data_IF_282493172355
#
_entry.id   IF_282493172355
#
_cell.length_a   1.000
_cell.length_b   1.000
_cell.length_c   1.000
_cell.angle_alpha   90.00
_cell.angle_beta   90.00
_cell.angle_gamma   90.00
#
_symmetry.space_group_name_H-M   'P 1'
#
loop_
_entity.id
_entity.type
_entity.pdbx_description
1 polymer ?
#
# COMPACT_ATOMS: atom_id res chain seq x y z
N UNK A 1 29.86 -21.95 -17.39
CA UNK A 1 29.97 -21.33 -15.97
C UNK A 1 29.21 -21.34 -14.73
N UNK A 2 29.40 -21.60 -13.79
CA UNK A 2 28.66 -21.43 -12.74
C UNK A 2 27.79 -20.53 -12.87
N UNK A 3 26.60 -20.57 -12.71
CA UNK A 3 25.22 -19.62 -11.93
C UNK A 3 25.98 -18.96 -10.63
N UNK A 4 26.15 -17.75 -10.80
CA UNK A 4 26.20 -16.67 -10.06
C UNK A 4 25.07 -16.32 -9.41
N UNK A 5 24.39 -17.38 -8.41
CA UNK A 5 23.71 -16.86 -7.04
C UNK A 5 24.00 -15.69 -6.87
N UNK A 6 23.47 -14.25 -7.23
CA UNK A 6 23.32 -13.33 -6.51
C UNK A 6 22.60 -13.52 -5.37
N UNK A 7 23.23 -13.26 -4.29
CA UNK A 7 22.65 -13.37 -3.02
C UNK A 7 21.25 -12.52 -3.10
N UNK A 8 20.17 -12.79 -2.51
CA UNK A 8 19.19 -11.77 -2.56
C UNK A 8 19.82 -10.37 -1.88
N UNK A 9 19.60 -9.13 -1.94
CA UNK A 9 19.67 -7.83 -1.46
C UNK A 9 19.50 -8.45 0.05
N UNK A 10 19.92 -7.70 1.04
CA UNK A 10 20.22 -7.83 2.46
C UNK A 10 19.13 -7.04 2.78
N UNK A 11 17.41 -7.24 2.91
CA UNK A 11 16.99 -6.08 3.44
C UNK A 11 16.84 -5.74 4.63
N UNK A 12 17.45 -4.85 5.45
CA UNK A 12 17.46 -4.17 6.80
C UNK A 12 16.05 -4.21 7.18
N UNK A 13 15.47 -4.76 8.08
CA UNK A 13 14.11 -5.02 8.67
C UNK A 13 14.07 -4.09 9.75
N UNK A 14 14.28 -2.68 9.96
CA UNK A 14 14.36 -2.04 11.36
C UNK A 14 13.13 -2.37 12.40
N UNK A 15 12.26 -2.61 12.24
CA UNK A 15 10.90 -2.71 12.79
C UNK A 15 9.72 -3.62 11.85
N UNK A 16 8.89 -3.99 13.05
CA UNK A 16 7.67 -4.98 12.29
C UNK A 16 6.77 -4.99 12.99
N UNK A 17 5.28 -5.25 12.74
CA UNK A 17 4.27 -5.41 14.17
C UNK A 17 3.66 -6.50 13.20
N UNK A 18 2.46 -7.40 14.06
CA UNK A 18 2.03 -8.37 13.73
C UNK A 18 0.42 -8.08 14.96
N UNK A 19 -0.47 -8.33 14.24
CA UNK A 19 -1.83 -8.13 14.80
C UNK A 19 -2.69 -9.80 14.35
N UNK A 20 -3.24 -10.42 15.33
CA UNK A 20 -3.65 -11.28 14.85
C UNK A 20 -5.48 -11.30 15.45
N UNK A 21 -6.31 -11.40 14.92
CA UNK A 21 -7.48 -10.88 15.25
C UNK A 21 -8.73 -11.81 15.16
N UNK A 22 -9.53 -12.28 15.95
CA UNK A 22 -10.41 -13.19 15.27
C UNK A 22 -11.73 -13.00 14.90
N UNK A 23 -12.33 -12.98 13.45
CA UNK A 23 -12.92 -12.67 12.38
C UNK A 23 -14.50 -12.23 13.01
N UNK A 24 -15.07 -13.45 13.88
CA UNK A 24 -16.65 -13.33 14.54
C UNK A 24 -16.51 -12.91 15.24
N UNK A 25 -15.56 -12.22 16.12
CA UNK A 25 -15.86 -11.47 17.85
C UNK A 25 -14.64 -9.57 17.63
N UNK A 26 -13.97 -10.01 17.21
CA UNK A 26 -12.89 -9.10 16.98
C UNK A 26 -11.76 -8.62 17.51
N UNK A 27 -11.88 -10.41 18.33
CA UNK A 27 -11.02 -10.17 19.58
C UNK A 27 -9.76 -10.21 19.25
N UNK A 28 -8.22 -9.70 19.47
CA UNK A 28 -7.10 -10.12 19.26
C UNK A 28 -6.56 -10.73 20.32
N UNK A 29 -6.57 -11.63 19.76
CA UNK A 29 -5.82 -13.08 19.84
C UNK A 29 -3.81 -12.99 19.74
N UNK A 30 -3.42 -12.32 19.24
CA UNK A 30 -2.01 -12.28 19.47
C UNK A 30 -1.90 -10.39 18.84
N UNK A 31 -0.67 -9.65 19.57
CA UNK A 31 -0.23 -8.56 18.88
C UNK A 31 1.17 -8.70 19.42
N UNK A 32 2.00 -7.76 18.56
CA UNK A 32 3.67 -8.03 18.72
C UNK A 32 4.41 -7.20 17.85
N UNK A 33 5.04 -6.44 18.28
CA UNK A 33 5.89 -4.78 18.05
C UNK A 33 7.56 -5.18 17.90
N UNK A 34 8.21 -5.26 17.15
CA UNK A 34 9.47 -5.05 17.11
C UNK A 34 10.37 -4.04 16.63
N UNK A 35 11.24 -3.51 17.00
CA UNK A 35 11.87 -3.57 18.18
C UNK A 35 11.20 -3.96 19.66
N UNK A 36 11.25 -4.66 20.46
CA UNK A 36 10.41 -4.52 22.03
C UNK A 36 11.40 -4.78 23.00
N UNK A 37 10.96 -4.57 24.62
CA UNK A 37 11.55 -4.21 25.30
C UNK A 37 11.23 -5.65 26.61
N UNK A 38 11.60 -5.80 27.46
CA UNK A 38 11.35 -6.57 28.69
C UNK A 38 10.21 -5.74 29.50
N UNK A 39 9.42 -5.80 29.45
CA UNK A 39 8.08 -5.12 30.21
C UNK A 39 8.33 -5.10 32.15
N UNK A 40 9.49 -6.05 32.15
CA UNK A 40 9.63 -6.56 33.85
C UNK A 40 10.56 -5.20 33.88
N UNK A 41 11.46 -4.48 33.56
CA UNK A 41 12.14 -3.82 33.33
C UNK A 41 11.59 -2.43 34.14
N UNK A 42 10.21 -1.82 33.70
CA UNK A 42 9.69 -1.04 34.13
C UNK A 42 8.99 -1.00 36.03
N UNK A 43 9.09 -2.52 36.42
CA UNK A 43 8.54 -2.51 37.67
C UNK A 43 10.18 -1.67 38.57
N UNK A 44 9.26 -0.75 38.95
CA UNK A 44 9.93 0.30 39.97
C UNK A 44 10.44 1.35 39.71
N UNK A 45 9.99 1.70 37.83
CA UNK A 45 10.48 2.58 37.05
C UNK A 45 11.84 2.55 36.43
N UNK A 46 11.89 2.91 34.83
CA UNK A 46 13.00 2.92 34.50
C UNK A 46 14.11 3.69 35.15
N UNK A 47 15.66 3.51 34.54
CA UNK A 47 16.50 4.12 34.63
C UNK A 47 16.31 5.17 33.72
N UNK A 48 16.71 6.29 33.87
CA UNK A 48 16.76 7.33 32.93
C UNK A 48 17.49 6.93 31.66
N UNK A 49 19.13 6.58 31.47
CA UNK A 49 19.70 5.98 30.69
C UNK A 49 18.76 4.95 29.81
N UNK A 50 18.15 4.05 30.28
CA UNK A 50 17.33 3.16 29.57
C UNK A 50 16.48 3.32 28.94
N UNK A 51 15.36 4.09 29.94
CA UNK A 51 14.24 5.01 29.41
C UNK A 51 14.83 5.98 28.08
N UNK A 52 16.00 6.33 27.82
CA UNK A 52 16.01 7.30 26.62
C UNK A 52 16.61 6.06 25.44
N UNK A 53 17.39 5.29 25.71
CA UNK A 53 18.05 4.07 24.98
C UNK A 53 16.30 3.36 24.23
N UNK A 54 15.48 2.73 25.26
CA UNK A 54 13.94 2.80 24.50
C UNK A 54 13.53 3.55 23.63
N UNK A 55 13.87 4.75 23.37
CA UNK A 55 12.78 5.77 23.18
C UNK A 55 14.45 6.45 21.75
N UNK A 56 14.97 6.20 21.43
CA UNK A 56 16.34 6.46 20.71
C UNK A 56 15.87 6.14 19.57
N UNK A 57 15.90 6.87 18.31
CA UNK A 57 15.21 6.31 16.73
C UNK A 57 16.36 5.72 16.31
N UNK A 58 17.87 5.98 17.21
CA UNK A 58 19.60 5.17 16.76
C UNK A 58 18.87 3.14 17.00
N UNK A 59 18.31 2.93 17.88
CA UNK A 59 17.98 2.05 18.33
C UNK A 59 16.40 1.43 17.99
N UNK A 60 16.08 2.29 16.80
CA UNK A 60 14.42 2.06 16.42
C UNK A 60 13.54 2.42 17.14
N UNK A 61 13.52 2.85 18.09
CA UNK A 61 12.61 2.89 19.24
C UNK A 61 12.09 1.56 19.77
N UNK A 62 12.50 1.10 20.44
CA UNK A 62 11.97 -0.65 21.58
C UNK A 62 10.89 -0.27 21.93
N UNK A 63 10.56 1.12 22.48
CA UNK A 63 8.87 1.82 22.87
C UNK A 63 7.62 2.36 22.28
N UNK A 64 8.52 2.16 21.14
CA UNK A 64 7.43 2.51 20.27
C UNK A 64 6.56 1.31 20.06
N UNK A 65 5.34 0.97 19.93
CA UNK A 65 4.09 -0.31 19.62
C UNK A 65 3.44 -0.07 18.67
N UNK A 66 4.44 -0.17 17.75
CA UNK A 66 4.00 -0.09 15.80
C UNK A 66 2.94 -0.86 15.19
N UNK A 67 2.37 -1.84 16.38
CA UNK A 67 1.44 -2.77 16.09
C UNK A 67 0.05 -1.44 15.94
N UNK A 68 0.13 -0.15 17.07
CA UNK A 68 -0.80 0.40 17.93
C UNK A 68 -0.51 1.82 17.23
N UNK A 69 0.41 2.49 17.14
CA UNK A 69 0.93 3.78 17.18
C UNK A 69 1.89 3.77 15.37
N UNK A 70 2.20 2.50 15.03
CA UNK A 70 2.46 2.63 13.43
C UNK A 70 1.78 2.83 12.22
N UNK A 71 2.07 3.97 11.53
CA UNK A 71 1.49 4.56 10.63
C UNK A 71 2.20 4.33 9.23
N UNK A 72 1.93 2.96 8.96
CA UNK A 72 2.34 2.71 7.23
C UNK A 72 1.61 2.72 6.37
N UNK A 73 1.96 2.98 5.00
CA UNK A 73 1.40 3.02 3.66
C UNK A 73 0.74 1.46 3.70
N UNK A 74 -0.40 1.57 3.43
CA UNK A 74 -1.05 -0.15 3.53
C UNK A 74 -0.62 -0.71 1.95
N UNK A 75 0.19 -0.03 0.88
CA UNK A 75 -0.01 -0.63 -0.36
C UNK A 75 -1.04 -1.18 -0.85
N UNK A 76 -0.55 -2.54 -1.81
CA UNK A 76 -1.81 -3.11 -2.60
C UNK A 76 -2.95 -3.62 -1.81
N UNK A 77 -3.00 -3.46 -0.36
CA UNK A 77 -3.69 -4.42 0.48
C UNK A 77 -5.01 -2.96 0.46
N UNK A 78 -4.71 -2.00 0.40
CA UNK A 78 -5.70 -0.99 0.14
C UNK A 78 -6.52 -1.31 -1.11
N UNK A 79 -5.87 -1.65 -1.90
CA UNK A 79 -7.66 -2.02 -3.28
C UNK A 79 -7.89 -2.59 -3.12
N UNK A 80 -8.50 -3.71 -1.86
CA UNK A 80 -9.75 -3.98 -1.44
C UNK A 80 -11.16 -3.28 -1.32
N UNK A 81 -10.18 -2.38 -0.47
CA UNK A 81 -11.22 -1.27 -0.11
C UNK A 81 -11.36 -0.31 -1.04
N UNK A 82 -10.91 0.46 -2.53
CA UNK A 82 -10.76 0.65 -3.11
C UNK A 82 -11.84 0.18 -4.04
N UNK A 83 -11.74 -1.45 -4.61
CA UNK A 83 -12.35 -1.97 -5.49
C UNK A 83 -13.72 -2.49 -4.95
N UNK A 84 -14.24 -2.48 -3.27
CA UNK A 84 -14.89 -2.33 -3.00
C UNK A 84 -15.79 -0.75 -2.62
N UNK A 85 -15.73 0.52 -2.85
CA UNK A 85 -15.95 1.51 -2.61
C UNK A 85 -16.15 1.82 -4.45
N UNK A 86 -15.26 1.44 -5.23
CA UNK A 86 -15.62 1.46 -6.93
C UNK A 86 -16.91 0.43 -7.43
N UNK A 87 -17.17 -0.68 -6.67
CA UNK A 87 -18.04 -1.33 -6.97
C UNK A 87 -19.34 -0.90 -6.31
N UNK A 88 -19.60 -0.59 -4.74
CA UNK A 88 -20.61 0.41 -4.38
C UNK A 88 -20.71 1.23 -5.25
N UNK A 89 -19.95 2.38 -5.77
CA UNK A 89 -20.42 3.88 -5.96
C UNK A 89 -20.60 3.49 -7.57
N UNK A 90 -20.31 2.59 -8.19
CA UNK A 90 -20.43 1.50 -9.47
C UNK A 90 -19.79 2.67 -10.68
N UNK A 91 -18.49 3.16 -10.22
CA UNK A 91 -17.11 3.79 -10.79
C UNK A 91 -16.45 3.24 -11.34
N UNK A 92 -16.03 2.68 -12.81
CA UNK A 92 -15.07 1.47 -12.94
C UNK A 92 -15.14 2.57 -14.63
N UNK A 93 -13.69 2.88 -14.72
CA UNK A 93 -12.90 3.29 -16.02
C UNK A 93 -13.24 4.65 -15.39
N UNK A 94 -12.88 5.58 -16.75
CA UNK A 94 -12.69 6.82 -17.26
C UNK A 94 -13.97 8.07 -17.15
N UNK A 95 -14.77 8.14 -15.67
CA UNK A 95 -15.85 8.55 -15.60
C UNK A 95 -17.24 8.16 -16.16
N UNK A 96 -17.18 6.96 -16.17
CA UNK A 96 -18.23 6.00 -16.27
C UNK A 96 -18.52 4.94 -15.58
N UNK A 97 -19.65 4.56 -15.50
CA UNK A 97 -20.46 3.65 -14.72
C UNK A 97 -19.88 2.26 -15.57
N UNK A 98 -19.10 1.26 -15.25
CA UNK A 98 -19.15 0.53 -16.11
C UNK A 98 -19.51 -1.23 -15.36
N UNK A 99 -19.41 -1.83 -16.03
CA UNK A 99 -19.95 -3.75 -15.66
C UNK A 99 -18.52 -3.59 -14.98
N UNK A 100 -18.68 -4.59 -13.89
CA UNK A 100 -17.21 -4.85 -12.85
C UNK A 100 -16.51 -5.96 -13.89
N UNK A 101 -17.18 -6.40 -14.89
CA UNK A 101 -16.52 -7.48 -15.67
C UNK A 101 -15.92 -7.29 -17.16
N UNK A 102 -16.05 -5.78 -17.17
CA UNK A 102 -15.49 -5.23 -18.29
C UNK A 102 -13.99 -5.06 -18.26
N UNK A 103 -13.36 -5.76 -18.73
CA UNK A 103 -12.54 -5.73 -18.98
C UNK A 103 -11.53 -4.86 -19.75
N UNK A 104 -10.21 -4.13 -19.42
CA UNK A 104 -9.56 -2.74 -20.22
C UNK A 104 -8.37 -3.61 -20.32
N UNK A 105 -7.42 -2.72 -21.22
CA UNK A 105 -6.18 -3.08 -21.30
C UNK A 105 -5.05 -2.20 -20.83
N UNK A 106 -4.03 -2.75 -19.57
CA UNK A 106 -3.56 -1.71 -18.60
C UNK A 106 -2.39 -2.26 -19.45
N UNK A 107 -1.73 -1.05 -20.37
CA UNK A 107 -0.65 -0.73 -20.90
C UNK A 107 1.01 -0.83 -20.23
N UNK A 108 0.84 -1.22 -18.13
CA UNK A 108 1.14 -0.93 -17.55
C UNK A 108 2.35 0.36 -16.62
N UNK A 109 1.43 1.04 -17.80
CA UNK A 109 1.41 2.69 -16.72
C UNK A 109 0.18 3.38 -17.12
N UNK A 110 0.23 4.62 -16.21
CA UNK A 110 -0.89 5.30 -16.51
C UNK A 110 -0.42 6.97 -16.32
N UNK A 111 -1.18 7.89 -17.28
CA UNK A 111 -0.63 9.03 -17.30
C UNK A 111 -1.99 9.45 -16.47
N UNK A 112 -1.57 10.76 -15.41
CA UNK A 112 -3.03 11.44 -15.21
C UNK A 112 -3.63 12.79 -16.18
N UNK A 113 -4.38 12.96 -15.92
CA UNK A 113 -5.42 13.57 -17.23
C UNK A 113 -4.81 14.83 -17.32
N UNK A 114 -4.69 15.58 -15.84
CA UNK A 114 -4.07 16.55 -16.16
C UNK A 114 -2.74 16.90 -17.13
N UNK A 115 -2.10 16.15 -17.41
CA UNK A 115 -0.56 16.46 -18.18
C UNK A 115 -1.30 15.25 -19.54
N UNK A 116 -2.19 14.86 -20.30
CA UNK A 116 -2.47 14.71 -21.38
C UNK A 116 -2.76 15.35 -22.35
N UNK A 117 -1.44 15.13 -23.29
CA UNK A 117 -1.07 16.00 -24.58
C UNK A 117 0.48 16.67 -24.65
N UNK A 118 1.37 16.36 -23.24
CA UNK A 118 2.72 15.82 -23.24
C UNK A 118 3.47 15.18 -23.86
N UNK A 119 4.46 15.17 -24.73
CA UNK A 119 5.36 13.58 -24.72
C UNK A 119 5.32 12.91 -23.54
N UNK A 120 5.25 11.66 -23.43
CA UNK A 120 5.54 10.93 -22.52
C UNK A 120 7.15 10.86 -21.76
N UNK A 121 7.82 11.70 -22.64
CA UNK A 121 9.38 11.20 -21.54
C UNK A 121 9.29 12.85 -20.79
N UNK A 122 8.67 14.02 -21.30
CA UNK A 122 8.24 15.12 -20.55
C UNK A 122 7.49 14.50 -19.55
N UNK A 123 6.26 14.22 -19.76
CA UNK A 123 5.72 13.68 -18.59
C UNK A 123 6.23 12.88 -18.00
N UNK A 124 7.13 11.82 -18.00
CA UNK A 124 7.98 11.31 -16.78
C UNK A 124 8.90 11.78 -16.12
N UNK A 125 9.22 13.28 -16.41
CA UNK A 125 10.48 14.69 -15.35
C UNK A 125 9.32 15.00 -14.73
N UNK A 126 7.68 15.37 -15.21
CA UNK A 126 7.13 15.98 -14.12
C UNK A 126 6.14 15.50 -13.48
N UNK A 127 6.81 13.93 -13.21
CA UNK A 127 5.80 12.98 -11.93
C UNK A 127 4.62 12.66 -12.54
N UNK A 128 4.10 12.90 -13.81
CA UNK A 128 2.68 12.92 -14.16
C UNK A 128 2.55 11.23 -14.58
N UNK A 129 3.57 10.21 -14.39
CA UNK A 129 3.78 8.93 -14.95
C UNK A 129 3.89 8.20 -13.88
N UNK A 130 2.65 6.97 -13.22
CA UNK A 130 3.01 5.63 -12.52
C UNK A 130 2.39 4.69 -13.41
N UNK A 131 3.41 3.59 -13.10
CA UNK A 131 3.55 2.12 -13.19
C UNK A 131 3.23 1.42 -12.52
N UNK A 132 2.90 -0.06 -12.70
CA UNK A 132 2.89 -1.21 -12.46
C UNK A 132 4.40 -1.30 -11.22
N UNK A 133 4.25 -2.19 -10.56
CA UNK A 133 5.74 -2.58 -9.81
C UNK A 133 6.08 -3.04 -10.75
N UNK A 134 5.89 -3.76 -11.67
CA UNK A 134 7.39 -4.04 -12.64
C UNK A 134 7.07 -3.47 -14.51
N UNK A 135 6.28 -2.40 -14.00
CA UNK A 135 5.99 -1.77 -15.62
C UNK A 135 5.83 -2.56 -16.59
N UNK A 136 5.23 -3.70 -16.32
CA UNK A 136 4.28 -4.66 -17.01
C UNK A 136 2.85 -4.57 -17.08
N UNK A 137 2.48 -4.78 -18.82
CA UNK A 137 1.57 -4.67 -18.97
C UNK A 137 0.47 -5.53 -18.78
N UNK A 138 -0.74 -5.71 -18.37
CA UNK A 138 -1.93 -6.63 -17.69
C UNK A 138 -2.88 -6.57 -19.06
N UNK A 139 -3.04 -7.50 -20.11
CA UNK A 139 -4.05 -7.38 -21.11
C UNK A 139 -5.21 -7.33 -20.49
N UNK A 140 -6.14 -7.27 -20.54
CA UNK A 140 -7.49 -7.80 -20.34
C UNK A 140 -7.89 -7.51 -19.07
N UNK A 141 -7.50 -6.78 -18.03
CA UNK A 141 -7.89 -6.78 -16.54
C UNK A 141 -9.58 -5.86 -16.34
N UNK A 142 -10.22 -6.93 -16.19
CA UNK A 142 -11.52 -6.72 -14.73
C UNK A 142 -11.53 -6.40 -12.90
N UNK A 143 -12.34 -5.90 -12.61
CA UNK A 143 -11.90 -6.00 -11.24
C UNK A 143 -11.69 -7.36 -10.79
N UNK A 144 -12.00 -8.45 -10.98
CA UNK A 144 -11.21 -9.93 -10.31
C UNK A 144 -9.69 -9.44 -10.64
N UNK A 145 -9.38 -9.81 -12.25
CA UNK A 145 -7.68 -10.05 -12.33
C UNK A 145 -7.34 -8.85 -11.89
N UNK A 146 -7.77 -7.49 -11.76
CA UNK A 146 -7.14 -6.23 -10.73
C UNK A 146 -6.60 -6.76 -9.97
N UNK A 147 -7.29 -7.24 -9.17
CA UNK A 147 -6.55 -7.83 -7.53
C UNK A 147 -6.05 -8.68 -7.85
N UNK A 148 -5.96 -9.56 -8.50
CA UNK A 148 -5.48 -11.11 -8.88
C UNK A 148 -3.99 -10.57 -9.59
N UNK A 149 -3.81 -9.63 -10.39
CA UNK A 149 -2.42 -9.41 -11.01
C UNK A 149 -1.56 -8.29 -10.16
N UNK A 150 -2.65 -7.75 -8.83
CA UNK A 150 -1.86 -6.23 -8.16
C UNK A 150 -1.88 -5.27 -9.54
N UNK A 151 -2.74 -4.82 -10.28
CA UNK A 151 -2.63 -3.98 -11.54
C UNK A 151 -2.97 -2.70 -10.78
N UNK A 152 -1.60 -1.85 -10.41
CA UNK A 152 -2.14 -0.23 -10.08
C UNK A 152 -2.41 0.65 -11.13
N UNK A 153 -2.08 0.59 -12.23
CA UNK A 153 -2.97 1.19 -13.26
C UNK A 153 -4.12 0.95 -13.28
N UNK A 154 -4.77 -0.03 -13.15
CA UNK A 154 -6.31 -0.21 -12.94
C UNK A 154 -6.99 0.72 -12.01
N UNK A 155 -6.21 0.77 -10.46
CA UNK A 155 -6.62 1.73 -9.66
C UNK A 155 -6.17 3.25 -9.66
N UNK A 156 -5.46 3.29 -10.14
CA UNK A 156 -4.63 5.25 -10.67
C UNK A 156 -6.07 5.02 -11.66
N UNK A 157 -6.64 4.46 -12.41
CA UNK A 157 -7.53 4.78 -13.33
C UNK A 157 -9.03 5.23 -12.40
N UNK A 158 -9.77 4.17 -11.67
CA UNK A 158 -10.31 4.27 -10.69
C UNK A 158 -10.17 5.43 -9.40
N UNK A 159 -9.17 5.85 -9.31
CA UNK A 159 -8.97 7.10 -8.38
C UNK A 159 -9.03 8.23 -9.05
N UNK A 160 -8.62 8.16 -10.47
CA UNK A 160 -8.25 9.77 -10.75
C UNK A 160 -9.96 9.87 -11.14
N UNK A 161 -10.71 9.04 -11.67
CA UNK A 161 -12.26 9.37 -12.21
C UNK A 161 -12.99 9.60 -11.10
N UNK A 162 -12.72 8.88 -9.58
CA UNK A 162 -13.59 9.77 -8.60
C UNK A 162 -13.06 10.71 -8.29
N UNK A 163 -12.25 10.93 -8.38
CA UNK A 163 -11.66 12.92 -8.06
C UNK A 163 -11.86 13.75 -8.64
N UNK A 164 -12.24 13.53 -10.75
CA UNK A 164 -12.09 14.50 -11.09
C UNK A 164 -13.91 14.27 -11.24
N UNK A 165 -14.66 13.14 -11.39
CA UNK A 165 -16.22 13.09 -11.72
C UNK A 165 -16.70 12.72 -9.88
N UNK A 166 -16.56 13.71 -8.97
CA UNK A 166 -17.16 13.38 -7.62
C UNK A 166 -18.63 12.86 -7.82
N UNK A 167 -19.03 11.83 -7.56
CA UNK A 167 -20.18 11.08 -7.91
C UNK A 167 -21.10 11.80 -6.88
N UNK A 168 -20.95 12.82 -5.88
CA UNK A 168 -21.89 13.03 -5.01
C UNK A 168 -21.87 15.00 -4.83
N UNK A 169 -22.52 15.34 -5.94
CA UNK A 169 -23.44 16.71 -6.01
C UNK A 169 -24.79 16.49 -6.62
N UNK A 170 -25.29 15.90 -5.81
CA UNK A 170 -27.20 16.07 -5.75
C UNK A 170 -27.93 15.72 -4.54
#
# INVERSE_FOLDING_TARGET
APDSEEEPPDFDAPGGAVVVLAPGSGDVLAMGSYPSYDPNESIGGFRVDRWNELNDPANDLPMFNRAIQGEYAPGSTFKLFTAHAAWHEGVFGTGRVKPADEAWDDPGYYVLQSCSGTEVEDVEAGGCVFRNAKSAPNPQVDLERSLTVSSDVYYYTIGESIYINPIHNE
#
